data_IF_220085465714
#
_entry.id   IF_220085465714
#
_cell.length_a   1.000
_cell.length_b   1.000
_cell.length_c   1.000
_cell.angle_alpha   90.00
_cell.angle_beta   90.00
_cell.angle_gamma   90.00
#
_symmetry.space_group_name_H-M   'P 1'
#
loop_
_entity.id
_entity.type
_entity.pdbx_description
1 polymer ?
#
# COMPACT_ATOMS: atom_id res chain seq x y z
N UNK A 1 -1.79 14.87 1.83
CA UNK A 1 -2.56 15.84 3.06
C UNK A 1 -3.24 15.19 3.54
N UNK A 2 -3.74 13.52 4.08
CA UNK A 2 -4.25 13.52 5.20
C UNK A 2 -3.64 12.33 5.85
N UNK A 3 -2.88 11.72 5.30
CA UNK A 3 -1.71 10.55 5.74
C UNK A 3 -0.26 11.43 5.75
N UNK A 4 -0.36 12.81 5.71
CA UNK A 4 0.96 13.16 6.06
C UNK A 4 2.66 12.59 4.51
N UNK A 5 2.04 12.39 3.76
CA UNK A 5 2.76 11.78 2.81
C UNK A 5 3.63 12.72 2.26
N UNK A 6 4.83 12.77 2.17
CA UNK A 6 5.88 13.81 2.13
C UNK A 6 5.87 14.18 0.39
N UNK A 7 5.72 15.78 -0.16
CA UNK A 7 5.41 16.06 -1.30
C UNK A 7 6.40 15.27 -2.49
N UNK A 8 7.88 15.30 -1.37
CA UNK A 8 9.19 15.01 -2.36
C UNK A 8 9.12 13.78 -2.61
N UNK A 9 8.38 12.85 -2.09
CA UNK A 9 8.49 11.24 -2.21
C UNK A 9 7.45 10.85 -3.28
N UNK A 10 6.37 11.88 -3.65
CA UNK A 10 5.40 11.23 -4.68
C UNK A 10 6.22 12.20 -6.06
N UNK A 11 7.18 13.28 -5.76
CA UNK A 11 7.36 13.74 -7.09
C UNK A 11 8.90 13.13 -7.05
N UNK A 12 9.93 12.42 -6.61
CA UNK A 12 10.67 11.34 -6.79
C UNK A 12 9.98 9.76 -7.35
N UNK A 13 8.91 10.04 -6.82
CA UNK A 13 9.06 8.38 -7.07
C UNK A 13 7.16 7.64 -7.13
N UNK A 14 6.67 8.55 -7.45
CA UNK A 14 5.44 8.39 -7.85
C UNK A 14 4.40 7.80 -6.84
N UNK A 15 3.15 8.37 -7.07
CA UNK A 15 1.83 7.67 -5.85
C UNK A 15 1.91 6.07 -5.63
N UNK A 16 2.82 5.36 -6.64
CA UNK A 16 2.88 3.83 -7.19
C UNK A 16 4.07 3.35 -6.79
N UNK A 17 4.31 3.27 -6.08
CA UNK A 17 6.08 3.33 -5.25
C UNK A 17 5.90 2.57 -3.94
N UNK A 18 6.67 2.17 -3.74
CA UNK A 18 7.62 1.57 -2.03
C UNK A 18 7.19 2.76 -0.90
N UNK A 19 8.09 3.82 -1.12
CA UNK A 19 8.17 4.53 -0.66
C UNK A 19 6.82 5.50 -0.17
N UNK A 20 5.99 5.63 -1.26
CA UNK A 20 4.84 6.13 -1.17
C UNK A 20 3.54 5.01 0.10
N UNK A 21 3.57 3.87 -0.19
CA UNK A 21 2.82 2.78 0.29
C UNK A 21 3.82 3.29 2.26
N UNK A 22 5.00 2.95 1.98
CA UNK A 22 5.44 3.47 3.57
C UNK A 22 4.99 4.18 4.09
N UNK A 23 5.05 5.39 3.26
CA UNK A 23 4.61 6.84 4.07
C UNK A 23 3.14 7.27 4.51
N UNK A 24 2.33 6.34 3.42
CA UNK A 24 1.25 5.89 3.63
C UNK A 24 0.98 5.27 4.81
N UNK A 25 1.04 3.97 5.33
CA UNK A 25 1.19 3.36 6.53
C UNK A 25 1.19 3.78 7.33
N UNK A 26 2.46 4.52 7.83
CA UNK A 26 3.21 5.40 8.76
C UNK A 26 2.21 6.13 9.43
N UNK A 27 2.02 7.16 8.28
CA UNK A 27 0.69 7.98 8.56
C UNK A 27 -0.61 8.10 8.53
N UNK A 28 -0.64 6.35 8.02
CA UNK A 28 -2.35 6.35 8.58
C UNK A 28 -2.31 5.99 10.41
N UNK A 29 -1.13 5.73 10.57
CA UNK A 29 -1.12 5.03 11.78
C UNK A 29 -0.78 5.97 12.86
N UNK A 30 0.10 6.86 12.42
CA UNK A 30 0.31 8.44 13.17
C UNK A 30 -0.99 8.98 13.77
N UNK A 31 -1.70 8.97 12.09
CA UNK A 31 -3.19 9.87 12.56
C UNK A 31 -4.31 9.19 12.94
N UNK A 32 -4.28 8.05 13.59
CA UNK A 32 -5.17 6.97 13.85
C UNK A 32 -4.26 6.78 15.76
N UNK A 33 -4.64 7.29 16.59
CA UNK A 33 -4.29 7.32 18.23
C UNK A 33 -4.41 6.02 18.31
N UNK A 34 -5.49 5.26 18.40
CA UNK A 34 -6.19 3.99 18.63
C UNK A 34 -5.55 2.55 18.14
N UNK A 35 -5.23 2.71 16.87
CA UNK A 35 -4.72 1.95 15.78
C UNK A 35 -3.32 1.48 16.50
N UNK A 36 -3.68 0.29 16.51
CA UNK A 36 -1.87 -0.46 16.80
C UNK A 36 -1.52 -1.40 15.60
N UNK A 37 -2.25 -1.60 13.87
CA UNK A 37 -1.61 -1.72 12.97
C UNK A 37 -2.37 -0.82 11.73
N UNK A 38 -1.28 -0.10 10.72
CA UNK A 38 -2.08 0.58 9.40
C UNK A 38 -1.91 -0.61 7.96
N UNK A 39 -2.72 -1.01 7.69
CA UNK A 39 -2.34 -1.03 6.21
C UNK A 39 -2.93 -0.33 4.68
N UNK A 40 -1.58 0.12 4.20
CA UNK A 40 -1.44 1.01 2.39
C UNK A 40 -1.93 -0.12 2.13
N UNK A 41 -2.44 0.71 0.27
CA UNK A 41 -2.59 -0.25 -0.55
C UNK A 41 -2.69 1.53 -1.43
N UNK A 42 -1.17 1.18 -2.71
CA UNK A 42 -0.97 1.67 -3.69
C UNK A 42 -0.93 1.54 -4.79
N UNK A 43 -1.66 1.31 -6.55
CA UNK A 43 -1.80 0.76 -7.45
C UNK A 43 -2.45 1.02 -8.43
N UNK A 44 -2.09 0.27 -9.65
CA UNK A 44 -2.57 0.72 -11.26
C UNK A 44 -3.11 -0.31 -11.08
N UNK A 45 -4.78 -0.18 -11.19
CA UNK A 45 -5.83 -1.14 -11.36
C UNK A 45 -6.19 -1.63 -12.87
N UNK A 46 -5.81 -0.76 -13.77
CA UNK A 46 -5.86 -0.24 -15.01
C UNK A 46 -7.77 0.16 -15.41
N UNK A 47 -8.00 0.00 -16.94
CA UNK A 47 -7.15 -0.81 -18.17
C UNK A 47 -5.72 0.39 -18.35
N UNK A 48 -5.92 1.67 -18.15
CA UNK A 48 -4.92 2.62 -18.78
C UNK A 48 -4.10 2.81 -17.41
N UNK A 49 -3.33 3.67 -17.20
CA UNK A 49 -2.17 4.14 -16.20
C UNK A 49 -0.90 3.71 -16.35
N UNK A 50 -0.94 2.48 -16.88
CA UNK A 50 0.31 1.79 -16.63
C UNK A 50 1.62 2.06 -17.71
N UNK A 51 2.58 1.70 -17.33
CA UNK A 51 4.04 2.02 -18.41
C UNK A 51 4.69 0.75 -18.10
N UNK A 52 5.82 0.16 -19.26
CA UNK A 52 6.39 -0.91 -19.12
C UNK A 52 7.14 -1.00 -17.53
N UNK A 53 7.56 0.47 -17.10
CA UNK A 53 8.24 0.24 -15.56
C UNK A 53 6.98 -0.22 -14.65
N UNK A 54 5.54 -0.04 -14.46
CA UNK A 54 4.99 0.33 -13.92
C UNK A 54 3.41 -0.15 -14.62
N UNK A 55 3.51 -2.05 -14.52
CA UNK A 55 2.19 -2.26 -15.71
C UNK A 55 0.84 -2.05 -14.98
N UNK A 56 -0.03 -2.24 -15.68
CA UNK A 56 -1.75 -2.18 -14.94
C UNK A 56 -1.34 -3.95 -14.27
N UNK A 57 -2.25 -3.34 -13.19
CA UNK A 57 -1.88 -4.66 -12.06
C UNK A 57 -0.58 -4.72 -11.00
N UNK A 58 0.20 -3.76 -11.00
CA UNK A 58 1.32 -3.29 -9.76
C UNK A 58 0.29 -2.98 -8.88
N UNK A 59 0.30 -3.26 -7.62
CA UNK A 59 0.13 -2.68 -6.28
C UNK A 59 1.29 -3.01 -5.22
N UNK A 60 1.63 -1.44 -4.87
CA UNK A 60 2.28 -1.64 -3.25
C UNK A 60 1.59 -2.14 -2.30
N UNK A 61 2.05 -2.57 -1.21
CA UNK A 61 1.35 -2.94 -0.10
C UNK A 61 2.15 -2.36 0.90
N UNK A 62 1.93 -2.02 2.37
CA UNK A 62 2.49 -1.49 3.24
C UNK A 62 1.90 -1.72 4.84
N UNK A 63 2.48 -2.45 5.74
CA UNK A 63 2.07 -2.72 7.01
C UNK A 63 2.88 -1.75 7.89
N UNK A 64 2.46 -0.62 8.65
CA UNK A 64 3.09 -0.23 9.95
C UNK A 64 2.61 -0.59 11.08
N UNK A 65 3.15 -0.60 12.46
CA UNK A 65 2.80 -0.96 13.46
C UNK A 65 3.58 -0.11 14.82
N UNK A 66 2.50 -0.18 15.88
CA UNK A 66 2.92 0.91 16.86
C UNK A 66 4.96 0.39 17.81
N UNK A 67 4.89 -0.48 17.09
CA UNK A 67 6.29 -0.90 17.70
C UNK A 67 6.95 -1.91 16.89
N UNK A 68 7.11 -2.03 15.41
CA UNK A 68 7.73 -2.81 14.67
C UNK A 68 8.18 -2.12 13.59
N UNK A 69 8.85 -2.80 12.90
CA UNK A 69 9.63 -1.48 11.66
C UNK A 69 8.31 -1.84 10.30
N UNK A 70 7.89 -0.54 9.94
CA UNK A 70 7.19 -0.76 8.69
C UNK A 70 7.64 -2.14 7.62
N UNK A 71 6.73 -3.00 7.81
CA UNK A 71 7.09 -4.49 6.13
C UNK A 71 6.23 -3.68 4.89
N UNK A 72 6.78 -3.91 3.92
CA UNK A 72 6.35 -3.22 2.45
C UNK A 72 6.24 -4.12 1.46
N UNK A 73 5.81 -4.29 0.41
CA UNK A 73 5.79 -5.30 -1.00
C UNK A 73 5.44 -4.48 -1.94
N UNK A 74 5.41 -5.17 -3.30
CA UNK A 74 4.68 -5.49 -4.47
C UNK A 74 4.20 -6.70 -4.99
N UNK A 75 3.25 -6.52 -5.58
CA UNK A 75 2.87 -7.64 -6.80
C UNK A 75 2.01 -7.27 -7.86
N UNK A 76 2.50 -7.80 -8.51
CA UNK A 76 1.17 -7.51 -10.25
C UNK A 76 -0.03 -8.31 -10.23
N UNK A 77 -1.22 -8.16 -9.94
CA UNK A 77 -2.63 -9.32 -9.93
C UNK A 77 -3.02 -8.74 -11.63
N UNK A 78 -3.12 -10.06 -12.16
CA UNK A 78 -3.75 -10.23 -13.79
C UNK A 78 -5.21 -9.45 -13.61
N UNK A 79 -5.97 -9.47 -15.05
CA UNK A 79 -7.14 -9.45 -15.34
C UNK A 79 -7.40 -7.88 -15.30
N UNK A 80 -8.42 -7.43 -15.17
CA UNK A 80 -9.29 -6.65 -15.61
C UNK A 80 -9.18 -5.59 -14.39
N UNK A 81 -9.74 -4.30 -14.11
CA UNK A 81 -9.66 -2.98 -13.08
C UNK A 81 -10.63 -3.75 -11.70
N UNK A 82 -11.76 -4.68 -11.86
CA UNK A 82 -12.40 -5.25 -11.05
C UNK A 82 -11.61 -6.28 -10.26
N UNK A 83 -11.32 -7.22 -11.04
CA UNK A 83 -10.20 -8.46 -10.34
C UNK A 83 -9.05 -8.11 -9.82
N UNK A 84 -8.39 -7.16 -10.20
CA UNK A 84 -7.17 -6.29 -9.58
C UNK A 84 -7.47 -5.77 -8.39
N UNK A 85 -8.48 -4.78 -8.08
CA UNK A 85 -8.85 -4.04 -6.85
C UNK A 85 -9.69 -5.29 -5.88
N UNK A 86 -9.86 -6.31 -5.96
CA UNK A 86 -10.56 -7.23 -5.47
C UNK A 86 -9.30 -8.27 -4.85
N UNK A 87 -8.57 -8.53 -5.93
CA UNK A 87 -7.43 -9.38 -5.36
C UNK A 87 -6.71 -8.58 -4.45
N UNK A 88 -6.22 -6.84 -4.24
CA UNK A 88 -5.08 -6.33 -3.77
C UNK A 88 -6.11 -6.31 -1.82
N UNK A 89 -7.53 -6.19 -2.36
CA UNK A 89 -8.16 -6.14 -1.19
C UNK A 89 -8.09 -7.50 -0.45
N UNK A 90 -8.22 -8.48 -0.75
CA UNK A 90 -8.11 -9.94 -0.25
C UNK A 90 -6.73 -9.96 0.56
N UNK A 91 -5.68 -9.47 -0.56
CA UNK A 91 -4.57 -9.74 0.11
C UNK A 91 -4.18 -9.19 1.45
N UNK A 92 -4.43 -7.46 1.25
CA UNK A 92 -3.91 -6.27 2.29
C UNK A 92 -5.01 -7.10 3.74
N UNK A 93 -6.27 -8.13 3.17
CA UNK A 93 -6.54 -8.05 4.17
C UNK A 93 -6.15 -9.55 5.25
N UNK A 94 -5.54 -10.34 4.27
CA UNK A 94 -4.46 -11.78 4.78
C UNK A 94 -3.45 -10.83 5.74
N UNK A 95 -2.69 -10.15 4.86
CA UNK A 95 -1.33 -9.30 5.19
C UNK A 95 -1.79 -8.92 6.96
N UNK A 96 -2.75 -7.94 7.11
CA UNK A 96 -3.03 -7.55 8.06
C UNK A 96 -3.64 -8.90 9.26
N UNK A 97 -4.58 -9.52 8.87
CA UNK A 97 -4.77 -10.24 9.50
C UNK A 97 -3.50 -11.55 9.79
N UNK A 98 -2.35 -11.56 9.11
CA UNK A 98 -1.25 -12.15 9.54
C UNK A 98 -0.88 -11.36 11.18
N UNK A 99 -0.45 -9.95 10.26
CA UNK A 99 0.32 -9.39 11.44
C UNK A 99 -0.17 -9.12 12.90
N UNK A 100 -1.59 -9.45 13.29
CA UNK A 100 -2.24 -9.53 14.16
C UNK A 100 -2.28 -10.99 15.18
N UNK A 101 -1.85 -11.90 14.46
CA UNK A 101 -1.70 -13.00 14.75
C UNK A 101 -0.35 -13.60 15.31
N UNK A 102 0.53 -12.86 15.07
CA UNK A 102 1.92 -12.48 15.69
C UNK A 102 2.40 -12.21 16.33
N UNK A 103 1.45 -11.08 17.21
CA UNK A 103 1.40 -9.87 18.10
C UNK A 103 0.76 -10.70 19.38
#
# INVERSE_FOLDING_TARGET
>A
RLLGVPPEVIESFGAVSYETAVAMAEGALDKSPNAQRAISITGIAGPGGGSTEKPVGLVHFALAGSQLQTWAMHQVFPGNRHAVRHASLRHALSLLQESIAQA
#
